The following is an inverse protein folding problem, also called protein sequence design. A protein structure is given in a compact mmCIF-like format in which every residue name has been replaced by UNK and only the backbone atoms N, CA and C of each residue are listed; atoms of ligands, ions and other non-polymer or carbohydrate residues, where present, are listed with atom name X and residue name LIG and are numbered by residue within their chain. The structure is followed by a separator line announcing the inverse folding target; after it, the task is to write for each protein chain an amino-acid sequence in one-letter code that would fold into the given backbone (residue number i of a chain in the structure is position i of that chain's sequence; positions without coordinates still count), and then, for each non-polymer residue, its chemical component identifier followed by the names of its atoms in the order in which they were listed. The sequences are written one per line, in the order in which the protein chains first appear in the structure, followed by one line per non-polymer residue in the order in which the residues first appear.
data_IF_829892417331
#
_entry.id   IF_829892417331
#
_cell.length_a   1.000
_cell.length_b   1.000
_cell.length_c   1.000
_cell.angle_alpha   90.00
_cell.angle_beta   90.00
_cell.angle_gamma   90.00
#
_symmetry.space_group_name_H-M   'P 1'
#
loop_
_entity.id
_entity.type
_entity.pdbx_description
1 polymer ?
#
# COMPACT_ATOMS: atom_id res chain seq x y z
N UNK A 1 32.74 -15.84 64.43
CA UNK A 1 31.78 -14.96 64.41
C UNK A 1 31.55 -13.89 63.29
N UNK A 2 29.91 -14.09 62.80
CA UNK A 2 29.70 -14.12 61.59
C UNK A 2 29.68 -13.03 61.12
N UNK A 3 30.46 -13.12 60.01
CA UNK A 3 29.80 -11.80 59.34
C UNK A 3 28.67 -11.18 58.23
N UNK A 4 27.89 -9.55 58.78
CA UNK A 4 26.64 -9.53 58.29
C UNK A 4 26.77 -9.34 56.88
N UNK A 5 25.79 -10.27 56.56
CA UNK A 5 25.56 -9.52 54.85
C UNK A 5 24.13 -8.62 55.06
N UNK A 6 24.57 -7.58 54.69
CA UNK A 6 23.93 -6.55 54.24
C UNK A 6 23.32 -6.51 52.88
N UNK A 7 22.41 -7.01 52.84
CA UNK A 7 21.09 -6.94 51.64
C UNK A 7 20.75 -5.80 50.97
N UNK A 8 21.69 -5.12 50.23
CA UNK A 8 21.26 -3.73 49.47
C UNK A 8 20.05 -3.74 49.54
N UNK A 9 19.08 -2.57 48.46
CA UNK A 9 17.49 -2.43 48.68
C UNK A 9 17.67 -2.84 46.71
N UNK A 10 16.80 -3.32 46.83
CA UNK A 10 16.45 -3.80 45.07
C UNK A 10 16.55 -2.77 44.38
N UNK A 11 16.88 -2.72 43.08
CA UNK A 11 16.88 -1.63 42.26
C UNK A 11 15.94 -1.63 41.59
N UNK A 12 14.89 -0.78 41.72
CA UNK A 12 13.33 -0.91 41.03
C UNK A 12 14.63 -0.26 39.46
N UNK A 13 14.18 -1.17 38.82
CA UNK A 13 14.20 -0.88 36.99
C UNK A 13 13.48 0.32 36.67
N UNK A 14 13.67 1.04 36.39
CA UNK A 14 13.34 2.68 36.35
C UNK A 14 12.90 2.89 35.21
N UNK A 15 12.67 1.63 34.12
CA UNK A 15 11.84 1.72 33.02
C UNK A 15 10.20 1.02 33.16
N UNK A 16 9.36 2.40 33.03
CA UNK A 16 8.53 1.77 33.39
C UNK A 16 7.48 1.50 31.79
N UNK A 17 8.06 0.21 31.17
CA UNK A 17 8.01 -0.22 30.34
C UNK A 17 6.52 -1.39 30.78
N UNK A 18 5.23 -0.85 30.06
CA UNK A 18 4.17 -1.84 29.91
C UNK A 18 4.96 -3.56 29.83
N UNK A 19 4.60 -4.00 30.60
CA UNK A 19 5.04 -5.77 29.93
C UNK A 19 3.68 -6.25 29.61
N UNK A 20 4.65 -5.88 28.09
CA UNK A 20 4.20 -6.64 26.99
C UNK A 20 3.94 -7.88 26.60
N UNK A 21 2.99 -8.85 26.71
CA UNK A 21 3.12 -10.04 26.40
C UNK A 21 2.87 -10.43 24.77
N UNK A 22 3.72 -11.98 24.72
CA UNK A 22 3.92 -12.05 23.39
C UNK A 22 2.25 -11.67 22.78
N UNK A 23 1.10 -12.01 23.40
CA UNK A 23 0.06 -11.67 23.08
C UNK A 23 0.21 -10.26 22.25
N UNK A 24 0.23 -9.60 22.80
CA UNK A 24 -0.10 -8.09 21.92
C UNK A 24 0.87 -7.99 20.77
N UNK A 25 1.95 -8.30 20.09
CA UNK A 25 2.47 -8.65 18.97
C UNK A 25 1.62 -9.54 18.18
N UNK A 26 1.14 -10.52 18.40
CA UNK A 26 -0.43 -11.62 18.08
C UNK A 26 -1.52 -10.74 17.33
N UNK A 27 -1.87 -10.34 18.25
CA UNK A 27 -3.11 -8.87 18.17
C UNK A 27 -2.64 -8.31 16.78
N UNK A 28 -1.63 -7.37 17.25
CA UNK A 28 -1.12 -7.07 16.19
C UNK A 28 -1.09 -7.36 14.41
N UNK A 29 0.00 -8.03 14.84
CA UNK A 29 0.15 -9.13 13.41
C UNK A 29 -1.19 -9.08 12.57
N UNK A 30 -2.07 -10.13 13.29
CA UNK A 30 -3.34 -10.48 12.78
C UNK A 30 -4.25 -9.43 12.29
N UNK A 31 -4.48 -8.32 13.26
CA UNK A 31 -5.05 -7.15 12.86
C UNK A 31 -4.28 -6.90 11.25
N UNK A 32 -2.80 -6.59 11.16
CA UNK A 32 -2.55 -6.31 9.97
C UNK A 32 -3.05 -7.17 8.66
N UNK A 33 -2.80 -8.50 9.53
CA UNK A 33 -2.81 -9.56 8.41
C UNK A 33 -4.12 -9.60 7.81
N UNK A 34 -5.03 -9.43 8.56
CA UNK A 34 -6.68 -9.10 8.24
C UNK A 34 -6.92 -8.15 7.40
N UNK A 35 -6.49 -7.07 7.84
CA UNK A 35 -6.56 -5.59 6.88
C UNK A 35 -6.17 -5.61 5.62
N UNK A 36 -4.89 -6.54 5.37
CA UNK A 36 -4.40 -6.53 4.12
C UNK A 36 -5.04 -8.01 3.20
N UNK A 37 -5.35 -8.77 3.99
CA UNK A 37 -6.82 -10.23 3.60
C UNK A 37 -7.98 -9.17 2.58
N UNK A 38 -8.63 -8.42 3.48
CA UNK A 38 -9.51 -7.43 2.89
C UNK A 38 -9.14 -6.81 1.87
N UNK A 39 -8.17 -6.15 2.14
CA UNK A 39 -7.53 -5.31 0.56
C UNK A 39 -7.35 -6.53 -1.00
N UNK A 40 -6.95 -7.52 -0.28
CA UNK A 40 -6.68 -7.99 -1.71
C UNK A 40 -8.05 -9.12 -1.97
N UNK A 41 -8.40 -8.78 -1.24
CA UNK A 41 -10.36 -9.39 -1.67
C UNK A 41 -11.13 -8.86 -2.39
N UNK A 42 -10.79 -7.44 -2.41
CA UNK A 42 -11.17 -6.31 -3.45
C UNK A 42 -11.28 -6.59 -4.79
N UNK A 43 -9.75 -7.11 -4.83
CA UNK A 43 -9.40 -6.97 -6.21
C UNK A 43 -9.84 -7.71 -7.34
N UNK A 44 -9.98 -9.05 -7.13
CA UNK A 44 -11.01 -10.31 -8.06
C UNK A 44 -12.15 -9.82 -8.29
N UNK A 45 -12.78 -9.87 -6.79
CA UNK A 45 -14.75 -9.47 -7.02
C UNK A 45 -15.00 -7.96 -7.47
N UNK A 46 -14.44 -6.72 -7.04
CA UNK A 46 -15.23 -5.66 -7.41
C UNK A 46 -15.15 -5.24 -8.89
N UNK A 47 -14.55 -5.83 -10.03
CA UNK A 47 -15.37 -5.61 -11.16
C UNK A 47 -16.64 -5.82 -11.13
N UNK A 48 -16.97 -8.19 -11.10
CA UNK A 48 -17.90 -8.06 -10.82
C UNK A 48 -18.89 -7.57 -9.99
N UNK A 49 -18.82 -7.01 -8.69
CA UNK A 49 -19.62 -6.29 -8.15
C UNK A 49 -20.28 -4.96 -8.52
N UNK A 50 -19.47 -4.04 -9.52
CA UNK A 50 -19.68 -3.35 -9.72
C UNK A 50 -20.72 -3.19 -11.01
N UNK A 51 -20.29 -4.20 -11.61
CA UNK A 51 -21.57 -4.65 -12.90
C UNK A 51 -22.99 -5.17 -12.59
N UNK A 52 -22.70 -6.41 -11.01
CA UNK A 52 -24.07 -6.44 -10.49
C UNK A 52 -24.68 -5.34 -9.99
N UNK A 53 -24.17 -4.17 -9.01
CA UNK A 53 -25.16 -3.13 -8.62
C UNK A 53 -25.31 -1.86 -9.90
N UNK A 54 -24.67 -2.16 -11.02
CA UNK A 54 -24.90 -1.13 -11.60
C UNK A 54 -26.10 -1.76 -13.37
N UNK A 55 -25.89 -3.04 -13.62
CA UNK A 55 -26.11 -3.72 -14.77
C UNK A 55 -25.31 -3.54 -16.07
N UNK A 56 -24.50 -2.32 -16.03
CA UNK A 56 -23.77 -1.62 -17.24
C UNK A 56 -22.08 -2.66 -17.07
N UNK A 57 -21.62 -2.63 -18.42
CA UNK A 57 -20.80 -3.41 -18.69
C UNK A 57 -19.54 -2.85 -18.07
N UNK A 58 -18.28 -3.87 -18.42
CA UNK A 58 -17.18 -3.53 -17.84
C UNK A 58 -16.14 -2.33 -17.89
N UNK A 59 -16.46 -1.73 -18.58
CA UNK A 59 -15.39 -0.36 -18.84
C UNK A 59 -16.16 0.56 -18.33
N UNK A 60 -17.79 0.61 -17.96
CA UNK A 60 -18.10 1.57 -17.21
C UNK A 60 -17.80 1.42 -15.26
N UNK A 61 -17.68 -0.15 -15.41
CA UNK A 61 -17.88 -0.70 -13.91
C UNK A 61 -15.91 -0.55 -13.94
N UNK A 62 -15.16 -0.42 -14.92
CA UNK A 62 -13.30 0.19 -14.77
C UNK A 62 -13.97 1.96 -14.33
N UNK A 63 -14.12 2.35 -15.00
CA UNK A 63 -14.08 4.13 -14.70
C UNK A 63 -14.66 4.15 -13.14
N UNK A 64 -15.98 3.76 -12.90
CA UNK A 64 -15.94 3.93 -11.06
C UNK A 64 -15.19 2.61 -10.54
N UNK A 65 -14.38 1.97 -10.42
CA UNK A 65 -13.85 1.04 -10.05
C UNK A 65 -12.66 2.37 -9.47
N UNK A 66 -11.92 2.72 -10.71
CA UNK A 66 -11.10 3.79 -10.80
C UNK A 66 -11.23 4.94 -9.21
N UNK A 67 -12.88 5.35 -9.58
CA UNK A 67 -13.39 6.62 -8.27
C UNK A 67 -13.51 5.94 -6.91
N UNK A 68 -14.03 4.44 -7.12
CA UNK A 68 -14.19 4.10 -5.80
C UNK A 68 -12.98 4.04 -4.95
N UNK A 69 -11.36 3.44 -5.76
CA UNK A 69 -10.53 3.47 -5.30
C UNK A 69 -9.67 4.52 -4.90
N UNK A 70 -9.84 5.73 -6.01
CA UNK A 70 -9.36 7.21 -5.45
C UNK A 70 -9.78 7.65 -4.71
N UNK A 71 -11.46 7.66 -4.14
CA UNK A 71 -12.34 8.36 -3.04
C UNK A 71 -11.84 7.67 -1.60
N UNK A 72 -11.30 6.55 -1.61
CA UNK A 72 -10.23 5.45 -0.73
C UNK A 72 -9.01 6.15 -0.50
N UNK A 73 -8.77 6.27 -1.22
CA UNK A 73 -6.96 6.47 -1.36
C UNK A 73 -6.99 8.33 -0.63
N UNK A 74 -8.07 8.83 -1.51
CA UNK A 74 -8.18 10.34 -0.93
C UNK A 74 -8.10 10.93 1.03
N UNK A 75 -9.16 10.11 0.71
CA UNK A 75 -9.99 9.79 2.62
C UNK A 75 -8.79 9.12 3.33
N UNK A 76 -8.01 7.93 2.75
CA UNK A 76 -7.05 7.76 3.50
C UNK A 76 -5.70 8.86 4.13
N UNK A 77 -5.42 9.51 2.72
CA UNK A 77 -4.49 10.43 2.65
C UNK A 77 -4.61 11.40 3.80
N UNK A 78 -5.89 11.91 3.20
CA UNK A 78 -6.41 13.00 4.11
C UNK A 78 -6.64 12.82 5.99
N UNK A 79 -7.10 11.85 5.91
CA UNK A 79 -7.53 11.55 7.72
C UNK A 79 -6.27 10.67 8.02
N UNK A 80 -5.25 10.03 7.76
CA UNK A 80 -4.19 9.09 7.85
C UNK A 80 -3.53 10.18 9.79
N UNK A 81 -2.90 11.39 9.32
CA UNK A 81 -2.72 12.06 9.87
C UNK A 81 -3.52 12.58 11.02
N UNK A 82 -4.75 12.89 10.61
CA UNK A 82 -5.37 13.20 11.84
C UNK A 82 -5.68 11.54 12.59
N UNK A 83 -5.74 10.79 12.20
CA UNK A 83 -6.12 9.48 13.29
C UNK A 83 -4.99 8.99 14.09
N UNK A 84 -3.55 9.46 13.75
CA UNK A 84 -1.97 9.54 14.18
C UNK A 84 -2.23 10.04 14.97
N UNK A 85 -2.70 11.46 14.50
CA UNK A 85 -2.56 12.85 16.31
C UNK A 85 -3.50 12.35 17.07
N UNK A 86 -4.81 11.70 16.47
CA UNK A 86 -5.76 11.16 17.22
C UNK A 86 -5.39 10.01 18.40
N UNK A 87 -4.72 9.40 17.81
CA UNK A 87 -3.87 7.71 18.62
C UNK A 87 -2.82 8.31 19.89
N UNK A 88 -2.01 9.78 19.28
CA UNK A 88 -1.26 10.16 20.06
C UNK A 88 -1.66 10.78 21.32
N UNK A 89 -3.12 11.41 21.30
CA UNK A 89 -3.68 11.82 22.35
C UNK A 89 -4.33 11.01 23.43
N UNK A 90 -5.17 10.47 22.51
CA UNK A 90 -6.35 9.20 23.28
C UNK A 90 -5.84 7.89 23.46
N UNK A 91 -4.83 7.53 23.06
CA UNK A 91 -3.93 6.34 22.68
C UNK A 91 -4.08 5.47 21.88
N UNK A 92 -3.31 4.32 21.93
CA UNK A 92 -3.24 3.33 20.57
C UNK A 92 -4.06 2.22 20.16
N UNK A 93 -4.93 1.79 21.73
CA UNK A 93 -5.60 1.10 21.67
C UNK A 93 -7.27 1.48 20.90
N UNK A 94 -7.56 2.22 21.41
CA UNK A 94 -9.11 2.81 20.99
C UNK A 94 -9.04 2.96 20.01
N UNK A 95 -8.07 3.93 18.94
CA UNK A 95 -8.12 4.03 17.68
C UNK A 95 -7.86 3.10 16.84
N UNK A 96 -7.16 1.75 17.09
CA UNK A 96 -6.65 0.57 16.41
C UNK A 96 -8.52 -0.23 16.46
N UNK A 97 -8.92 -0.43 17.55
CA UNK A 97 -10.56 -1.01 18.02
C UNK A 97 -11.12 0.00 17.58
N UNK A 98 -11.28 1.32 17.15
CA UNK A 98 -12.02 1.89 16.66
C UNK A 98 -11.94 1.66 14.87
N UNK A 99 -11.22 1.72 14.47
CA UNK A 99 -10.35 1.50 13.17
C UNK A 99 -10.80 -0.32 12.41
N UNK A 100 -10.90 -1.46 13.57
CA UNK A 100 -11.34 -2.28 13.69
C UNK A 100 -12.73 -2.88 13.16
N UNK A 101 -13.87 -1.54 13.98
CA UNK A 101 -15.21 -1.64 13.67
C UNK A 101 -15.66 -0.79 12.18
N UNK A 102 -15.20 -0.29 12.22
CA UNK A 102 -15.37 0.89 10.98
C UNK A 102 -14.99 0.37 9.67
N UNK A 103 -13.59 -0.92 9.38
CA UNK A 103 -13.33 -1.87 8.99
C UNK A 103 -14.43 -3.10 8.63
N UNK A 104 -15.28 -3.65 9.78
CA UNK A 104 -16.10 -4.61 9.58
C UNK A 104 -17.23 -4.04 9.04
N UNK A 105 -18.05 -2.52 9.36
CA UNK A 105 -19.05 -1.81 8.62
C UNK A 105 -18.83 -1.50 7.42
N UNK A 106 -17.61 -1.48 6.79
CA UNK A 106 -17.01 -0.99 5.97
C UNK A 106 -17.49 -2.25 4.48
N UNK A 107 -17.03 -3.16 4.91
CA UNK A 107 -17.36 -5.13 4.75
C UNK A 107 -18.50 -5.44 4.56
N UNK A 108 -19.65 -5.45 5.25
CA UNK A 108 -20.72 -5.26 5.98
C UNK A 108 -21.14 -4.58 4.39
N UNK A 109 -20.95 -3.74 4.78
CA UNK A 109 -21.55 -1.91 3.88
C UNK A 109 -21.53 -2.86 2.05
N UNK A 110 -20.32 -3.23 1.70
CA UNK A 110 -19.72 -3.43 0.21
C UNK A 110 -20.89 -4.57 -0.03
N UNK A 111 -20.96 -5.57 1.05
CA UNK A 111 -21.57 -7.09 0.92
C UNK A 111 -23.09 -6.77 0.63
N UNK A 112 -23.41 -5.84 1.27
CA UNK A 112 -25.36 -5.34 1.02
C UNK A 112 -25.41 -4.42 -0.08
N UNK A 113 -24.59 -3.78 -0.11
CA UNK A 113 -24.50 -2.50 -1.24
C UNK A 113 -25.45 -2.61 -2.64
N UNK A 114 -26.87 -2.13 -2.58
CA UNK A 114 -27.58 -1.97 -3.48
C UNK A 114 -27.14 -1.18 -4.93
N UNK A 115 -26.39 -0.11 -4.42
CA UNK A 115 -25.94 1.13 -5.44
C UNK A 115 -24.68 1.55 -5.45
N UNK A 116 -24.06 1.96 -6.35
CA UNK A 116 -22.47 2.36 -6.50
C UNK A 116 -22.84 3.89 -5.26
N UNK A 117 -23.99 4.44 -4.96
CA UNK A 117 -23.50 5.42 -3.46
C UNK A 117 -23.39 4.76 -2.14
N UNK A 118 -23.94 3.72 -2.16
CA UNK A 118 -23.43 3.01 -0.84
C UNK A 118 -22.14 2.64 -0.90
N UNK A 119 -21.87 2.43 -2.50
CA UNK A 119 -20.30 1.57 -2.51
C UNK A 119 -19.09 2.83 -2.10
N UNK A 120 -19.54 3.69 -2.80
CA UNK A 120 -18.95 5.06 -2.25
C UNK A 120 -18.77 5.86 -0.75
N UNK A 121 -19.77 5.73 -0.49
CA UNK A 121 -19.78 5.69 1.38
C UNK A 121 -19.18 4.89 2.02
N UNK A 122 -19.04 3.59 1.56
CA UNK A 122 -18.54 2.38 2.23
C UNK A 122 -17.01 2.75 1.85
N UNK A 123 -16.47 3.12 0.67
CA UNK A 123 -15.21 3.46 0.61
C UNK A 123 -14.40 4.90 1.23
N UNK A 124 -15.03 5.96 2.10
CA UNK A 124 -15.01 7.10 2.27
C UNK A 124 -15.14 6.60 4.02
N UNK A 125 -15.97 6.15 4.38
CA UNK A 125 -16.03 5.19 5.59
C UNK A 125 -14.45 4.81 5.57
N UNK A 126 -14.19 4.05 5.04
CA UNK A 126 -12.91 3.06 5.23
C UNK A 126 -11.89 3.65 4.78
N UNK A 127 -11.55 4.52 3.95
CA UNK A 127 -10.44 5.20 4.15
C UNK A 127 -10.38 6.59 5.00
N UNK A 128 -11.41 6.87 5.32
CA UNK A 128 -11.65 7.72 7.26
C UNK A 128 -11.03 7.04 8.09
N UNK A 129 -10.93 5.47 7.91
CA UNK A 129 -11.06 4.68 9.32
C UNK A 129 -9.56 3.97 9.34
N UNK A 130 -8.47 4.29 8.05
CA UNK A 130 -7.81 2.94 7.54
C UNK A 130 -6.35 3.58 8.55
N UNK A 131 -6.63 4.53 9.58
CA UNK A 131 -5.22 4.48 10.19
C UNK A 131 -4.70 3.00 11.16
N UNK A 132 -5.38 2.22 10.83
CA UNK A 132 -4.91 0.67 11.42
C UNK A 132 -3.68 0.46 11.26
N UNK A 133 -2.68 0.91 9.90
CA UNK A 133 -1.54 0.25 10.02
C UNK A 133 -0.92 1.37 10.13
N UNK A 134 -0.95 2.94 10.52
CA UNK A 134 0.03 3.90 11.35
C UNK A 134 -0.02 3.55 12.59
N UNK A 135 -1.29 3.37 12.76
CA UNK A 135 -1.66 3.18 14.74
C UNK A 135 -0.57 1.66 15.09
N UNK A 136 -1.01 0.70 14.17
CA UNK A 136 -0.18 -0.60 14.83
C UNK A 136 1.69 -0.44 14.13
N UNK A 137 1.69 0.45 13.02
CA UNK A 137 3.61 0.74 13.32
C UNK A 137 3.92 1.09 14.56
N UNK A 138 3.07 2.83 15.11
CA UNK A 138 3.19 3.51 16.34
C UNK A 138 3.24 2.37 17.35
N UNK A 139 1.99 1.66 17.58
CA UNK A 139 2.24 0.92 18.73
C UNK A 139 3.52 -0.42 18.89
N UNK A 140 3.75 -0.29 17.31
CA UNK A 140 4.97 -1.98 17.49
C UNK A 140 6.19 -0.62 17.67
N UNK A 141 6.35 0.32 17.32
CA UNK A 141 7.55 1.20 17.71
C UNK A 141 7.52 1.15 19.49
N UNK A 142 6.36 1.86 19.87
CA UNK A 142 6.08 1.26 21.54
C UNK A 142 6.87 0.74 21.99
N UNK A 143 5.96 -0.62 21.78
CA UNK A 143 6.56 -1.54 22.79
C UNK A 143 8.13 -2.44 22.10
N UNK A 144 8.63 -2.10 21.52
CA UNK A 144 9.63 -3.18 20.58
C UNK A 144 11.27 -2.22 21.37
N UNK A 145 12.08 -2.83 22.11
CA UNK A 145 13.66 -2.41 22.23
C UNK A 145 14.02 -2.10 21.15
N UNK A 146 15.06 -1.27 21.34
CA UNK A 146 15.83 -0.67 19.98
C UNK A 146 16.34 -2.34 19.30
N UNK A 147 16.87 -3.57 20.45
CA UNK A 147 17.40 -4.47 19.45
C UNK A 147 16.67 -5.50 18.89
N UNK A 148 15.23 -5.67 19.02
CA UNK A 148 14.05 -6.43 18.34
C UNK A 148 13.33 -5.17 17.36
N UNK A 149 13.64 -3.79 17.21
CA UNK A 149 12.93 -3.08 16.85
C UNK A 149 12.60 -3.19 14.74
N UNK A 150 13.61 -3.95 14.39
CA UNK A 150 13.81 -4.29 13.34
C UNK A 150 13.06 -5.72 12.76
N UNK A 151 13.16 -6.48 13.85
CA UNK A 151 12.36 -8.10 13.83
C UNK A 151 11.05 -7.84 13.87
N UNK A 152 10.47 -6.96 14.40
CA UNK A 152 9.25 -6.42 14.86
C UNK A 152 8.34 -6.03 13.85
N UNK A 153 9.11 -5.03 13.22
CA UNK A 153 8.61 -4.38 11.86
C UNK A 153 8.67 -5.34 10.68
N UNK A 154 9.96 -6.21 10.43
CA UNK A 154 10.05 -7.64 9.77
C UNK A 154 8.67 -8.09 9.64
N UNK A 155 8.09 -8.50 10.69
CA UNK A 155 6.73 -9.20 11.25
C UNK A 155 5.48 -8.70 10.61
N UNK A 156 5.24 -6.98 10.62
CA UNK A 156 4.42 -6.36 9.68
C UNK A 156 4.53 -6.68 8.91
N UNK A 157 5.59 -6.52 8.18
CA UNK A 157 6.11 -6.50 6.46
C UNK A 157 5.67 -8.01 6.09
N UNK A 158 5.99 -8.56 6.96
CA UNK A 158 5.53 -10.23 6.64
C UNK A 158 3.81 -10.47 7.16
N UNK A 159 3.17 -9.64 7.67
CA UNK A 159 1.95 -9.69 7.88
C UNK A 159 1.22 -9.39 6.57
N UNK A 160 1.96 -7.87 5.67
CA UNK A 160 1.15 -7.28 4.86
C UNK A 160 1.77 -8.40 3.55
N UNK A 161 2.52 -8.81 3.55
CA UNK A 161 3.09 -9.79 2.05
C UNK A 161 1.72 -10.98 1.97
N UNK A 162 1.73 -11.75 3.54
CA UNK A 162 0.98 -13.08 3.89
C UNK A 162 -0.46 -12.34 3.29
N UNK A 163 -0.53 -11.50 3.91
CA UNK A 163 -2.45 -11.29 3.20
C UNK A 163 -2.43 -10.52 2.16
N UNK A 164 -1.82 -10.38 1.63
CA UNK A 164 -2.09 -9.46 -0.12
C UNK A 164 -1.75 -10.79 -1.26
N UNK A 165 -1.40 -12.12 -0.47
CA UNK A 165 -1.49 -13.34 -1.01
C UNK A 165 -2.43 -13.63 -1.15
N UNK A 166 -2.93 -14.44 0.33
CA UNK A 166 -3.88 -15.15 1.16
C UNK A 166 -5.88 -14.17 0.12
N UNK A 167 -5.44 -12.78 0.34
CA UNK A 167 -6.73 -11.93 0.14
C UNK A 167 -7.57 -12.63 -1.07
N UNK A 168 -6.78 -12.15 -2.24
CA UNK A 168 -7.12 -12.25 -3.52
C UNK A 168 -7.78 -14.06 -3.62
N UNK A 169 -6.53 -15.01 -2.89
CA UNK A 169 -7.11 -16.20 -3.19
C UNK A 169 -8.73 -16.64 -2.26
N UNK A 170 -8.77 -15.77 -1.12
CA UNK A 170 -9.72 -15.81 -0.58
C UNK A 170 -11.13 -15.62 -1.30
N UNK A 171 -10.95 -14.16 -1.75
CA UNK A 171 -11.81 -13.24 -2.49
C UNK A 171 -12.26 -13.98 -3.99
N UNK A 172 -11.11 -14.67 -4.72
CA UNK A 172 -11.57 -15.25 -5.98
C UNK A 172 -12.40 -16.79 -5.51
N UNK A 173 -11.88 -17.31 -5.03
CA UNK A 173 -12.88 -18.97 -4.37
C UNK A 173 -13.95 -18.75 -3.68
N UNK A 174 -14.02 -18.09 -2.77
CA UNK A 174 -15.24 -17.59 -1.93
C UNK A 174 -15.89 -17.14 -3.07
N UNK A 175 -15.83 -16.03 -3.84
CA UNK A 175 -16.52 -15.38 -4.72
C UNK A 175 -17.30 -16.71 -6.05
N UNK A 176 -16.19 -17.67 -6.33
CA UNK A 176 -16.85 -18.25 -7.07
C UNK A 176 -17.22 -18.97 -6.87
N UNK A 177 -17.33 -19.84 -5.78
CA UNK A 177 -17.87 -20.83 -5.09
C UNK A 177 -19.42 -20.81 -4.59
N UNK A 178 -19.76 -19.04 -3.85
CA UNK A 178 -20.42 -18.70 -3.06
C UNK A 178 -21.18 -17.19 -3.53
N UNK A 179 -20.64 -16.35 -4.20
CA UNK A 179 -21.01 -15.44 -5.30
C UNK A 179 -20.15 -14.52 -4.67
N UNK A 180 -20.38 -13.14 -5.55
CA UNK A 180 -19.30 -12.31 -5.89
C UNK A 180 -19.20 -11.08 -4.40
N UNK A 181 -20.38 -11.75 -3.12
CA UNK A 181 -20.81 -11.32 -1.96
C UNK A 181 -20.41 -11.33 -1.02
N UNK A 182 -19.86 -12.39 -0.84
CA UNK A 182 -19.54 -13.90 -0.54
C UNK A 182 -18.54 -13.33 0.46
N UNK A 183 -17.17 -13.48 0.17
CA UNK A 183 -15.90 -12.27 0.21
C UNK A 183 -15.70 -11.46 1.09
N UNK A 184 -17.00 -10.73 0.53
CA UNK A 184 -17.35 -9.36 1.88
C UNK A 184 -18.19 -9.53 3.08
N UNK A 185 -18.58 -10.45 3.15
CA UNK A 185 -18.97 -11.07 4.62
C UNK A 185 -18.31 -11.64 5.16
N UNK A 186 -17.19 -12.67 4.25
CA UNK A 186 -16.29 -13.48 5.45
C UNK A 186 -15.20 -12.80 6.01
N UNK A 187 -14.74 -11.41 5.24
CA UNK A 187 -13.94 -10.24 6.20
C UNK A 187 -14.54 -9.22 6.55
N UNK A 188 -15.84 -9.10 6.75
CA UNK A 188 -16.70 -8.30 7.91
C UNK A 188 -16.70 -9.28 8.87
N UNK A 189 -16.69 -10.61 8.64
CA UNK A 189 -17.11 -10.96 9.95
C UNK A 189 -15.63 -11.50 10.63
N UNK A 190 -14.30 -11.67 9.79
CA UNK A 190 -12.88 -11.98 10.13
C UNK A 190 -12.81 -10.50 11.14
N UNK A 191 -12.84 -9.24 10.31
CA UNK A 191 -12.63 -7.77 10.89
C UNK A 191 -13.50 -8.00 12.20
N UNK A 192 -14.74 -8.59 12.75
CA UNK A 192 -15.32 -8.33 13.71
C UNK A 192 -14.79 -9.33 15.27
N UNK A 193 -14.09 -10.50 14.30
CA UNK A 193 -13.61 -11.47 15.16
C UNK A 193 -12.04 -10.52 15.63
N UNK A 194 -11.72 -10.17 14.83
CA UNK A 194 -10.65 -9.89 15.15
C UNK A 194 -10.38 -8.54 16.25
N UNK A 195 -11.59 -7.19 16.20
CA UNK A 195 -12.63 -6.43 16.91
C UNK A 195 -12.48 -7.06 18.76
N UNK A 196 -13.12 -8.22 18.37
CA UNK A 196 -13.30 -8.89 20.35
C UNK A 196 -12.16 -9.58 20.33
N UNK A 197 -10.78 -10.33 19.55
CA UNK A 197 -9.71 -10.40 20.16
C UNK A 197 -9.30 -9.28 20.81
N UNK A 198 -8.92 -7.96 19.61
CA UNK A 198 -8.15 -7.17 20.25
C UNK A 198 -8.88 -6.20 21.55
N UNK A 199 -10.29 -6.35 21.89
CA UNK A 199 -10.62 -5.92 22.87
C UNK A 199 -10.14 -6.78 24.32
N UNK A 200 -9.90 -7.56 23.75
CA UNK A 200 -9.40 -8.44 25.02
C UNK A 200 -8.44 -8.26 25.65
N UNK A 201 -7.21 -8.66 24.34
CA UNK A 201 -6.21 -9.05 24.18
C UNK A 201 -4.85 -7.73 24.07
N UNK A 202 -5.60 -6.82 23.30
CA UNK A 202 -4.88 -5.20 23.21
C UNK A 202 -4.45 -4.77 24.07
N UNK A 203 -3.16 -4.39 24.73
CA UNK A 203 -3.10 -3.52 26.07
C UNK A 203 -2.92 -1.96 25.65
N UNK A 204 -3.24 -0.97 25.94
CA UNK A 204 -2.90 0.78 25.65
C UNK A 204 -1.18 0.62 26.19
N UNK A 205 -0.53 1.12 25.02
CA UNK A 205 0.93 0.96 25.37
C UNK A 205 1.11 2.38 25.33
N UNK A 206 0.35 3.36 25.20
CA UNK A 206 0.95 4.26 25.09
C UNK A 206 0.44 5.51 26.48
N UNK A 207 1.46 5.53 27.23
CA UNK A 207 1.32 6.07 28.98
C UNK A 207 0.55 7.30 29.22
N UNK A 208 -0.24 8.12 29.54
CA UNK A 208 -1.22 8.91 29.90
C UNK A 208 0.05 10.19 29.79
N UNK A 209 1.60 9.81 30.51
CA UNK A 209 2.48 10.93 30.64
C UNK A 209 2.92 11.45 29.35
N UNK A 210 3.00 10.27 28.11
CA UNK A 210 3.51 10.48 26.75
C UNK A 210 2.84 11.10 25.81
N UNK A 211 0.89 10.85 26.22
CA UNK A 211 -0.16 11.42 25.62
C UNK A 211 0.38 13.28 25.08
N UNK A 212 0.36 13.55 23.58
CA UNK A 212 0.00 15.24 23.11
C UNK A 212 -0.91 15.11 22.60
N UNK A 213 -0.96 16.69 23.14
CA UNK A 213 -2.72 17.18 22.68
C UNK A 213 -2.30 17.44 20.82
N UNK A 214 -3.76 17.22 20.52
CA UNK A 214 -3.61 17.42 18.85
C UNK A 214 -3.33 18.73 18.68
N UNK A 215 -2.40 18.20 17.72
CA UNK A 215 -2.34 19.97 16.86
C UNK A 215 -2.67 19.83 15.43
N UNK A 216 -3.42 20.56 14.72
CA UNK A 216 -3.19 20.51 13.51
C UNK A 216 -2.79 20.88 12.46
N UNK A 217 -1.22 21.46 13.08
CA UNK A 217 -0.58 22.20 12.27
C UNK A 217 0.54 20.55 12.29
N UNK A 218 0.48 19.69 12.59
CA UNK A 218 1.26 18.53 12.69
C UNK A 218 0.42 17.43 11.56
N UNK A 219 -1.17 17.69 11.84
CA UNK A 219 -1.74 16.66 10.24
C UNK A 219 -1.25 17.20 9.25
N UNK A 220 -0.78 18.51 8.92
CA UNK A 220 -0.37 19.10 7.52
C UNK A 220 0.66 17.74 7.07
N UNK A 221 -0.50 16.85 5.66
CA UNK A 221 0.25 16.10 4.61
C UNK A 221 1.24 16.88 3.74
N UNK A 222 1.00 17.77 3.55
CA UNK A 222 1.25 19.18 2.07
C UNK A 222 3.02 19.66 3.04
N UNK A 223 3.04 19.74 4.39
CA UNK A 223 3.92 20.33 4.97
C UNK A 223 5.80 19.65 4.51
N UNK A 224 5.19 17.95 4.63
CA UNK A 224 6.55 17.40 4.13
C UNK A 224 7.03 17.63 2.71
N UNK A 225 6.30 18.44 2.18
CA UNK A 225 7.30 18.41 0.61
C UNK A 225 7.96 19.94 0.48
N UNK A 226 7.52 20.46 1.57
CA UNK A 226 8.54 21.79 1.77
C UNK A 226 9.81 21.05 1.43
N UNK A 227 10.31 19.70 2.60
CA UNK A 227 11.69 19.34 2.46
C UNK A 227 12.61 19.36 0.33
N UNK A 228 11.60 19.28 -0.53
CA UNK A 228 11.89 18.84 -1.93
C UNK A 228 12.68 20.69 -2.00
N UNK A 229 11.91 21.73 -1.84
CA UNK A 229 12.62 23.36 -1.71
C UNK A 229 14.00 23.66 -1.08
N UNK A 230 13.94 22.66 -0.04
CA UNK A 230 14.97 22.86 0.97
C UNK A 230 16.53 21.55 0.38
N UNK A 231 16.20 20.93 -0.25
CA UNK A 231 17.40 19.75 -1.13
C UNK A 231 16.57 19.40 -2.89
N UNK A 232 17.01 20.26 -3.29
CA UNK A 232 17.08 20.59 -4.84
C UNK A 232 17.22 19.10 -5.56
N UNK A 233 18.72 18.41 -4.29
CA UNK A 233 19.28 17.50 -5.10
C UNK A 233 18.04 15.68 -5.36
N UNK A 234 17.43 16.06 -4.36
CA UNK A 234 16.76 14.97 -4.21
C UNK A 234 14.92 15.11 -4.64
N UNK A 235 15.07 16.26 -5.05
CA UNK A 235 13.57 16.33 -6.26
C UNK A 235 13.83 15.74 -7.53
N UNK A 236 14.79 14.82 -8.17
CA UNK A 236 14.41 14.15 -9.39
C UNK A 236 14.23 12.72 -8.82
N UNK A 237 14.87 12.57 -7.54
CA UNK A 237 14.95 11.27 -7.12
C UNK A 237 13.59 10.97 -6.66
N UNK A 238 12.36 12.02 -6.12
CA UNK A 238 11.09 12.40 -6.05
C UNK A 238 10.09 12.05 -7.14
N UNK A 239 10.31 12.62 -8.05
CA UNK A 239 9.86 12.61 -9.36
C UNK A 239 10.01 11.17 -10.21
N UNK A 240 11.32 10.55 -9.93
CA UNK A 240 11.34 9.73 -10.36
C UNK A 240 10.65 8.37 -9.54
N UNK A 241 10.92 8.36 -8.17
CA UNK A 241 9.37 7.79 -7.41
C UNK A 241 8.08 8.08 -7.90
N UNK A 242 7.86 9.27 -7.55
CA UNK A 242 6.22 9.47 -8.21
C UNK A 242 6.26 8.62 -9.70
N UNK A 243 6.44 9.39 -10.69
CA UNK A 243 6.49 8.22 -11.76
C UNK A 243 6.12 6.80 -11.89
N UNK A 244 6.79 6.72 -11.71
CA UNK A 244 6.94 4.92 -11.35
C UNK A 244 5.96 4.47 -10.47
N UNK A 245 5.66 4.82 -9.54
CA UNK A 245 4.54 4.88 -8.56
C UNK A 245 3.01 4.98 -8.56
N UNK A 246 2.87 6.07 -9.75
CA UNK A 246 1.46 6.33 -10.80
C UNK A 246 1.23 5.02 -11.61
N UNK A 247 2.60 4.98 -12.29
CA UNK A 247 2.45 3.37 -13.58
C UNK A 247 2.16 2.35 -12.69
N UNK A 248 2.84 2.07 -11.29
CA UNK A 248 2.56 0.85 -11.00
C UNK A 248 1.28 0.33 -10.50
N UNK A 249 0.39 1.51 -9.51
CA UNK A 249 -0.70 1.21 -9.21
C UNK A 249 -1.84 1.35 -10.03
N UNK A 250 -1.53 0.94 -11.41
CA UNK A 250 -2.55 0.46 -12.60
C UNK A 250 -2.07 -0.98 -12.54
N UNK A 251 -1.49 -1.73 -12.03
CA UNK A 251 -1.42 -2.94 -11.66
C UNK A 251 -3.10 -3.53 -11.32
N UNK A 252 -2.30 -3.46 -9.72
CA UNK A 252 -3.74 -3.48 -8.92
C UNK A 252 -4.77 -2.79 -8.61
N UNK A 253 -5.20 -2.05 -9.50
CA UNK A 253 -6.22 -1.25 -10.28
C UNK A 253 -7.14 -1.60 -11.36
N UNK A 254 -5.85 -2.18 -12.57
CA UNK A 254 -6.99 -2.58 -13.39
C UNK A 254 -6.86 -4.15 -13.94
N UNK A 255 -5.98 -4.77 -13.45
CA UNK A 255 -5.83 -6.11 -13.79
C UNK A 255 -7.07 -7.15 -13.51
N UNK A 256 -7.45 -6.55 -12.64
CA UNK A 256 -8.54 -7.63 -12.61
C UNK A 256 -9.94 -7.15 -14.16
N UNK A 257 -9.93 -6.29 -14.34
CA UNK A 257 -10.64 -5.97 -15.61
C UNK A 257 -10.17 -6.27 -17.00
N UNK A 258 -8.95 -6.08 -16.89
CA UNK A 258 -7.86 -6.32 -18.30
C UNK A 258 -7.99 -7.83 -17.88
N UNK A 259 -7.56 -8.85 -17.32
CA UNK A 259 -7.98 -9.90 -17.47
C UNK A 259 -9.49 -10.95 -17.65
N UNK A 260 -10.50 -9.56 -17.08
CA UNK A 260 -11.50 -10.56 -17.55
C UNK A 260 -11.89 -10.02 -19.00
N UNK A 261 -11.74 -8.93 -19.21
CA UNK A 261 -11.85 -8.26 -21.07
C UNK A 261 -10.58 -9.44 -21.64
N UNK A 262 -9.52 -9.47 -21.40
CA UNK A 262 -8.93 -9.53 -22.97
C UNK A 262 -8.65 -11.56 -22.30
N UNK A 263 -8.71 -12.38 -21.47
CA UNK A 263 -8.62 -13.65 -21.24
C UNK A 263 -10.25 -14.34 -20.59
N UNK A 264 -11.61 -13.67 -20.72
CA UNK A 264 -12.25 -14.28 -20.23
C UNK A 264 -12.43 -15.01 -18.76
N UNK A 265 -11.27 -14.56 -17.97
CA UNK A 265 -10.98 -14.56 -16.65
C UNK A 265 -11.95 -14.64 -15.81
N UNK A 266 -12.70 -15.09 -14.57
CA UNK A 266 -13.24 -15.21 -13.54
C UNK A 266 -12.82 -14.55 -12.26
N UNK A 267 -13.06 -14.33 -11.34
CA UNK A 267 -12.40 -13.91 -10.09
C UNK A 267 -11.73 -14.98 -9.86
N UNK A 268 -11.68 -16.41 -10.06
CA UNK A 268 -10.90 -17.91 -9.68
C UNK A 268 -9.30 -17.49 -10.26
N UNK A 269 -9.55 -17.50 -11.37
CA UNK A 269 -8.23 -17.22 -12.39
C UNK A 269 -7.32 -15.73 -11.92
N UNK A 270 -8.32 -14.78 -11.92
CA UNK A 270 -7.71 -13.60 -11.90
C UNK A 270 -6.94 -13.61 -10.36
N UNK A 271 -7.77 -14.94 -8.90
CA UNK A 271 -6.93 -14.93 -7.79
C UNK A 271 -5.99 -15.42 -7.79
N UNK A 272 -5.68 -17.12 -8.72
CA UNK A 272 -4.15 -17.53 -9.12
C UNK A 272 -3.24 -16.35 -9.54
N UNK A 273 -3.73 -15.54 -10.54
CA UNK A 273 -2.13 -14.94 -10.61
C UNK A 273 -1.90 -14.17 -9.55
N UNK A 274 -3.05 -13.30 -9.26
CA UNK A 274 -2.56 -12.08 -7.95
C UNK A 274 -1.53 -12.87 -7.22
N UNK A 275 -1.83 -14.62 -6.28
CA UNK A 275 -1.00 -15.86 -5.56
C UNK A 275 0.21 -15.56 -6.12
N UNK A 276 0.46 -15.54 -7.36
CA UNK A 276 1.75 -15.94 -7.99
C UNK A 276 2.31 -14.67 -7.74
N UNK A 277 1.51 -13.27 -8.36
CA UNK A 277 2.23 -12.12 -7.86
C UNK A 277 2.83 -11.81 -6.86
N UNK A 278 1.96 -12.48 -5.28
CA UNK A 278 2.57 -12.32 -4.47
C UNK A 278 3.81 -13.36 -3.87
N UNK A 279 3.77 -14.23 -4.42
CA UNK A 279 4.74 -15.41 -4.06
C UNK A 279 6.18 -14.75 -4.49
N UNK A 280 6.07 -14.52 -6.25
CA UNK A 280 7.08 -14.12 -6.34
C UNK A 280 7.81 -12.32 -6.09
N UNK A 281 6.88 -11.78 -5.48
CA UNK A 281 7.44 -10.60 -4.95
C UNK A 281 8.19 -11.07 -3.69
N UNK A 282 7.37 -12.22 -2.82
CA UNK A 282 7.85 -12.84 -1.85
C UNK A 282 9.61 -13.31 -1.45
N UNK A 283 9.57 -13.66 -2.94
CA UNK A 283 10.84 -14.32 -3.17
C UNK A 283 12.07 -12.72 -3.73
N UNK A 284 11.24 -12.22 -4.30
CA UNK A 284 12.22 -11.49 -4.81
C UNK A 284 12.09 -10.34 -4.11
N UNK A 285 11.58 -9.64 -3.13
CA UNK A 285 11.52 -8.43 -1.98
C UNK A 285 12.50 -9.04 -0.57
N UNK A 286 11.81 -10.38 -0.50
CA UNK A 286 12.43 -10.92 1.07
C UNK A 286 13.98 -11.59 0.60
N UNK A 287 14.11 -12.01 -1.03
CA UNK A 287 15.33 -13.06 -1.00
C UNK A 287 16.77 -12.52 -1.45
N UNK A 288 15.96 -11.89 -3.04
CA UNK A 288 16.87 -11.44 -3.89
C UNK A 288 17.30 -10.44 -3.47
N UNK A 289 16.56 -8.97 -3.25
CA UNK A 289 16.87 -7.63 -2.89
C UNK A 289 18.25 -7.76 -1.67
N UNK A 290 18.40 -9.05 -0.49
CA UNK A 290 19.75 -8.99 -0.39
C UNK A 290 20.71 -9.05 -0.91
N UNK A 291 20.94 -9.77 -2.51
CA UNK A 291 21.94 -10.05 -2.78
C UNK A 291 22.18 -9.51 -4.01
N UNK A 292 21.16 -8.98 -4.77
CA UNK A 292 20.78 -7.55 -5.78
C UNK A 292 21.14 -6.64 -5.69
N UNK A 293 21.02 -5.63 -4.61
CA UNK A 293 21.46 -4.53 -3.88
C UNK A 293 22.99 -4.36 -3.01
N UNK A 294 23.63 -5.30 -2.97
CA UNK A 294 24.53 -5.10 -2.53
C UNK A 294 25.67 -5.69 -3.97
N UNK A 295 25.25 -6.15 -4.39
CA UNK A 295 25.83 -6.76 -6.31
C UNK A 295 26.08 -5.08 -7.10
N UNK A 296 25.25 -4.38 -7.61
CA UNK A 296 25.10 -3.27 -8.17
C UNK A 296 24.51 -2.15 -7.57
N UNK A 297 24.66 -1.89 -6.45
CA UNK A 297 24.25 -0.75 -5.34
C UNK A 297 22.97 -0.25 -5.70
N UNK A 298 22.82 0.55 -4.91
CA UNK A 298 21.05 1.11 -4.86
C UNK A 298 20.48 1.61 -6.27
N UNK A 299 21.40 3.18 -6.92
CA UNK A 299 21.26 3.37 -7.93
C UNK A 299 21.22 2.09 -9.25
N UNK A 300 22.33 0.91 -9.45
CA UNK A 300 22.13 0.45 -10.24
C UNK A 300 21.10 -0.60 -10.18
N UNK A 301 20.57 -1.43 -8.50
CA UNK A 301 19.83 -1.90 -9.04
C UNK A 301 18.15 -0.84 -8.94
N UNK A 302 18.09 0.53 -8.78
CA UNK A 302 17.29 1.16 -8.94
C UNK A 302 16.68 1.31 -10.86
N UNK A 303 18.41 1.03 -11.33
CA UNK A 303 18.04 1.11 -12.66
C UNK A 303 17.38 -0.03 -13.80
N UNK A 304 18.15 -1.29 -13.00
CA UNK A 304 18.00 -2.45 -13.61
C UNK A 304 16.39 -2.80 -13.34
N UNK A 305 15.81 -2.52 -12.24
CA UNK A 305 14.46 -2.47 -11.35
C UNK A 305 13.62 -1.82 -12.59
N UNK A 306 14.05 -0.54 -12.81
CA UNK A 306 13.13 0.29 -14.18
C UNK A 306 12.94 -0.64 -15.56
N UNK A 307 14.47 -0.80 -16.03
CA UNK A 307 14.53 -1.52 -17.25
C UNK A 307 13.47 -2.73 -17.17
N UNK A 308 13.43 -3.42 -16.12
CA UNK A 308 12.51 -4.66 -16.33
C UNK A 308 11.19 -4.15 -16.21
N UNK A 309 10.45 -2.87 -14.97
CA UNK A 309 9.57 -2.76 -15.19
C UNK A 309 8.62 -1.97 -16.86
N UNK A 310 9.97 -1.27 -17.37
CA UNK A 310 9.79 -1.03 -18.19
C UNK A 310 9.12 -1.98 -19.32
N UNK A 311 9.94 -2.53 -19.96
CA UNK A 311 9.87 -3.69 -20.67
C UNK A 311 8.66 -4.54 -20.07
N UNK A 312 8.03 -5.16 -19.08
CA UNK A 312 7.30 -6.00 -18.93
C UNK A 312 5.49 -5.72 -18.57
N UNK A 313 5.72 -4.34 -17.97
CA UNK A 313 4.96 -3.54 -18.73
C UNK A 313 4.78 -3.10 -19.84
N UNK A 314 5.24 -2.92 -20.46
CA UNK A 314 4.95 -2.62 -22.07
C UNK A 314 4.46 -4.26 -22.86
N UNK A 315 5.04 -5.07 -22.06
CA UNK A 315 4.44 -6.84 -22.89
C UNK A 315 3.19 -7.14 -22.37
N UNK A 316 3.07 -6.84 -21.25
CA UNK A 316 1.33 -6.57 -20.83
C UNK A 316 0.43 -5.65 -21.23
N UNK A 317 1.16 -5.07 -21.74
CA UNK A 317 0.07 -4.52 -23.11
C UNK A 317 -0.42 -5.17 -24.18
N UNK A 318 0.41 -5.83 -24.79
CA UNK A 318 0.24 -6.50 -26.37
C UNK A 318 -0.18 -8.22 -25.49
N UNK A 319 0.01 -8.32 -24.51
CA UNK A 319 -0.04 -10.29 -24.13
C UNK A 319 -1.70 -10.39 -24.61
N UNK A 320 -2.01 -11.48 -25.61
CA UNK A 320 -2.98 -11.94 -26.00
C UNK A 320 -3.49 -13.24 -25.44
N UNK A 321 -2.37 -14.11 -24.62
CA UNK A 321 -3.06 -15.98 -23.90
C UNK A 321 -2.51 -15.55 -22.64
N UNK A 322 -3.58 -15.79 -21.30
CA UNK A 322 -3.45 -15.80 -20.21
C UNK A 322 -2.00 -16.37 -19.26
N UNK A 323 -2.30 -17.94 -20.78
CA UNK A 323 -0.42 -18.30 -19.53
C UNK A 323 0.75 -17.54 -19.96
N UNK A 324 0.55 -16.89 -20.85
CA UNK A 324 1.91 -15.81 -20.68
C UNK A 324 2.15 -15.38 -19.40
N UNK A 325 0.75 -14.65 -18.96
CA UNK A 325 0.81 -13.90 -17.34
C UNK A 325 1.71 -14.76 -16.54
N UNK A 326 1.90 -15.48 -16.69
CA UNK A 326 2.62 -16.34 -15.38
C UNK A 326 4.05 -16.62 -15.48
N UNK A 327 4.91 -16.61 -17.33
CA UNK A 327 6.11 -16.44 -17.16
C UNK A 327 6.58 -14.80 -16.85
N UNK A 328 5.65 -13.74 -16.86
CA UNK A 328 5.88 -12.28 -16.78
C UNK A 328 5.73 -11.85 -15.38
N UNK A 329 5.15 -12.73 -14.72
CA UNK A 329 4.95 -12.66 -13.15
C UNK A 329 6.50 -12.28 -12.15
N UNK A 330 7.18 -13.63 -12.73
CA UNK A 330 8.23 -13.82 -11.73
C UNK A 330 9.77 -12.26 -12.51
N UNK A 331 9.11 -12.04 -13.16
CA UNK A 331 10.37 -11.49 -14.11
C UNK A 331 9.86 -10.04 -13.75
N UNK A 332 8.38 -9.43 -13.71
CA UNK A 332 8.02 -8.30 -13.40
C UNK A 332 8.06 -8.25 -11.48
N UNK A 333 8.17 -9.05 -10.65
CA UNK A 333 8.61 -8.73 -9.99
C UNK A 333 9.74 -8.62 -8.66
N UNK A 334 10.88 -8.19 -10.20
CA UNK A 334 11.93 -7.50 -10.01
C UNK A 334 11.53 -5.74 -10.41
N UNK A 335 10.10 -5.70 -10.46
CA UNK A 335 10.32 -3.74 -10.35
C UNK A 335 9.66 -3.64 -8.92
N UNK A 336 9.32 -5.05 -8.38
CA UNK A 336 9.38 -4.26 -6.69
C UNK A 336 10.84 -4.01 -6.20
N UNK A 337 11.91 -3.80 -6.67
CA UNK A 337 13.03 -3.61 -5.97
C UNK A 337 13.29 -1.65 -6.01
N UNK A 338 12.59 -1.23 -7.27
CA UNK A 338 12.53 0.10 -7.67
C UNK A 338 12.44 1.33 -6.54
N UNK A 339 11.32 0.88 -5.62
CA UNK A 339 11.28 1.94 -4.49
C UNK A 339 11.90 1.65 -3.63
N UNK A 340 12.30 0.59 -2.58
CA UNK A 340 13.22 0.62 -1.56
C UNK A 340 15.12 1.04 -2.06
N UNK A 341 15.33 0.50 -3.23
CA UNK A 341 16.52 1.06 -3.88
C UNK A 341 16.67 2.60 -4.15
N UNK A 342 15.34 3.63 -4.80
CA UNK A 342 15.24 4.98 -4.79
C UNK A 342 14.91 6.02 -3.91
N UNK A 343 14.61 4.94 -2.42
CA UNK A 343 14.51 5.14 -0.97
C UNK A 343 16.22 5.35 -0.43
N UNK A 344 17.35 4.14 -1.02
CA UNK A 344 18.17 4.21 -0.57
C UNK A 344 19.00 5.22 -0.74
N UNK A 345 19.09 5.64 -2.21
CA UNK A 345 19.63 6.73 -3.06
C UNK A 345 19.23 7.92 -2.16
N UNK A 346 17.88 8.10 -2.26
CA UNK A 346 17.41 9.51 -0.89
C UNK A 346 18.64 9.91 -0.19
N UNK A 347 17.95 8.66 0.83
CA UNK A 347 17.96 8.16 2.09
C UNK A 347 20.02 8.60 2.32
N UNK A 348 21.06 7.89 1.59
CA UNK A 348 22.51 8.67 1.74
C UNK A 348 22.72 9.73 0.97
N UNK A 349 21.49 10.76 0.65
CA UNK A 349 22.02 11.88 -0.06
C UNK A 349 21.46 13.36 1.86
N UNK A 350 20.62 12.55 2.43
CA UNK A 350 20.12 13.04 3.33
C UNK A 350 21.20 13.03 4.74
N UNK A 351 21.03 14.02 5.57
CA UNK A 351 21.71 14.10 7.02
C UNK A 351 20.87 13.13 7.86
N UNK A 352 21.81 12.53 8.88
CA UNK A 352 20.88 11.42 9.58
C UNK A 352 19.28 11.99 10.57
N UNK A 353 19.72 13.05 11.23
CA UNK A 353 18.86 13.70 11.87
C UNK A 353 17.29 14.21 11.04
N UNK A 354 17.63 14.30 9.48
CA UNK A 354 16.40 14.81 8.46
C UNK A 354 15.79 13.32 7.57
N UNK A 355 15.86 12.49 8.12
CA UNK A 355 15.66 11.29 7.84
C UNK A 355 14.20 11.07 8.05
N UNK A 356 13.78 11.50 9.21
CA UNK A 356 12.02 11.52 9.71
C UNK A 356 11.05 12.39 8.95
N UNK A 357 11.88 13.64 8.44
CA UNK A 357 10.70 14.53 7.01
C UNK A 357 11.27 13.76 5.74
N UNK A 358 12.39 13.38 5.71
CA UNK A 358 12.05 12.58 4.17
C UNK A 358 11.01 11.23 4.23
N UNK A 359 11.23 10.35 4.98
CA UNK A 359 10.38 9.35 4.98
C UNK A 359 8.92 9.76 5.19
N UNK A 360 8.34 11.35 6.04
CA UNK A 360 7.13 12.04 5.35
C UNK A 360 6.78 12.35 4.13
N UNK A 361 7.75 13.19 3.64
CA UNK A 361 7.66 13.51 2.15
C UNK A 361 7.56 12.15 1.32
N UNK A 362 8.07 10.87 1.73
CA UNK A 362 7.92 9.55 0.69
C UNK A 362 6.93 9.24 0.95
N UNK A 363 5.98 9.27 2.11
CA UNK A 363 4.92 8.71 2.02
C UNK A 363 3.29 9.60 1.68
N UNK A 364 4.02 10.59 1.23
CA UNK A 364 3.18 11.74 0.64
C UNK A 364 3.18 11.92 -0.87
N UNK A 365 4.06 11.50 -1.03
CA UNK A 365 4.20 10.80 -2.84
C UNK A 365 3.33 9.62 -3.55
N UNK A 366 3.90 8.50 -2.26
CA UNK A 366 3.14 7.26 -2.14
C UNK A 366 1.40 7.35 -2.23
N UNK A 367 1.19 8.30 -1.57
CA UNK A 367 -0.41 8.63 -1.08
C UNK A 367 -0.75 9.54 -2.34
N UNK A 368 -0.20 10.71 -3.19
CA UNK A 368 -0.48 10.84 -4.23
C UNK A 368 -0.65 10.41 -5.07
N UNK A 369 0.29 9.28 -5.15
CA UNK A 369 0.45 8.02 -6.65
C UNK A 369 -0.72 7.23 -6.51
N UNK A 370 -1.34 6.83 -4.92
CA UNK A 370 -2.04 5.99 -4.56
C UNK A 370 -3.36 6.62 -5.16
N UNK A 371 -4.04 7.71 -5.49
CA UNK A 371 -5.04 8.38 -5.22
C UNK A 371 -5.10 8.30 -6.79
N UNK A 372 -3.81 9.13 -7.69
CA UNK A 372 -3.71 9.43 -8.87
C UNK A 372 -3.81 8.08 -9.86
N UNK A 373 -2.71 7.13 -10.04
CA UNK A 373 -2.63 6.09 -10.39
C UNK A 373 -3.66 5.23 -10.59
N UNK A 374 -4.57 4.69 -9.73
CA UNK A 374 -5.73 3.77 -10.20
C UNK A 374 -6.58 4.72 -10.82
N UNK A 375 -7.05 6.16 -10.47
CA UNK A 375 -7.95 6.82 -11.46
C UNK A 375 -7.65 6.79 -12.97
N UNK A 376 -6.17 7.23 -13.28
CA UNK A 376 -5.61 7.16 -14.55
C UNK A 376 -5.66 5.86 -15.54
N UNK A 377 -5.12 4.89 -14.60
CA UNK A 377 -5.46 3.82 -15.22
C UNK A 377 -6.16 2.83 -15.85
N UNK A 378 -7.36 3.16 -14.71
CA UNK A 378 -9.14 2.80 -14.73
C UNK A 378 -9.59 3.37 -16.36
N UNK A 379 -9.43 4.81 -16.13
CA UNK A 379 -9.97 5.49 -16.94
C UNK A 379 -9.31 5.46 -18.65
N UNK A 380 -8.15 5.09 -18.35
CA UNK A 380 -7.37 4.55 -19.35
C UNK A 380 -8.35 3.16 -20.57
N UNK A 381 -7.99 2.18 -19.05
CA UNK A 381 -8.57 1.08 -19.74
C UNK A 381 -9.74 1.59 -20.16
N UNK A 382 -10.88 2.02 -19.24
CA UNK A 382 -12.32 2.08 -19.98
C UNK A 382 -12.58 3.10 -21.30
N UNK A 383 -11.65 3.76 -21.83
CA UNK A 383 -11.53 4.34 -22.90
C UNK A 383 -11.40 3.52 -23.97
N UNK A 384 -9.83 2.49 -23.67
CA UNK A 384 -9.74 1.66 -24.59
C UNK A 384 -10.20 0.76 -24.92
N UNK A 385 -11.33 0.26 -23.98
CA UNK A 385 -11.82 -1.37 -23.68
C UNK A 385 -13.06 -1.24 -24.72
N UNK A 386 -13.60 0.48 -24.60
CA UNK A 386 -15.16 0.62 -25.57
C UNK A 386 -14.88 1.37 -26.87
N UNK A 387 -13.68 1.26 -27.52
CA UNK A 387 -13.52 2.03 -28.54
C UNK A 387 -15.15 2.99 -29.38
N UNK A 388 -15.37 4.43 -29.21
CA UNK A 388 -16.40 5.69 -30.15
C UNK A 388 -17.16 5.84 -28.86
N UNK A 389 -16.89 5.16 -27.88
CA UNK A 389 -17.64 5.23 -26.94
C UNK A 389 -17.43 6.56 -25.99
N UNK A 390 -18.46 7.65 -25.86
CA UNK A 390 -18.06 8.60 -24.92
C UNK A 390 -17.19 8.54 -23.33
N UNK A 391 -16.36 8.99 -23.37
CA UNK A 391 -15.50 9.05 -21.84
C UNK A 391 -16.50 9.65 -21.45
N UNK A 392 -16.46 9.05 -19.87
CA UNK A 392 -17.52 9.96 -19.07
C UNK A 392 -16.88 9.74 -17.83
N UNK A 393 -17.00 11.22 -16.42
CA UNK A 393 -16.67 10.88 -15.58
C UNK A 393 -18.38 11.20 -14.41
N UNK A 394 -19.12 10.19 -14.43
CA UNK A 394 -20.60 10.73 -13.77
C UNK A 394 -20.95 11.16 -14.59
N UNK A 395 -21.55 12.58 -14.38
CA UNK A 395 -21.90 13.04 -15.01
C UNK A 395 -21.53 14.03 -16.46
N UNK A 396 -20.05 14.28 -15.93
CA UNK A 396 -19.21 14.95 -17.00
C UNK A 396 -18.80 13.93 -18.38
N UNK A 397 -18.89 14.85 -19.45
CA UNK A 397 -18.76 14.04 -20.07
C UNK A 397 -17.45 14.71 -21.11
N UNK A 398 -16.06 14.26 -20.78
CA UNK A 398 -14.63 14.50 -21.11
C UNK A 398 -14.55 14.14 -22.62
N UNK A 399 -14.95 13.22 -23.29
CA UNK A 399 -14.46 13.39 -24.61
C UNK A 399 -15.97 12.76 -25.57
N UNK A 400 -16.66 13.19 -26.58
CA UNK A 400 -17.48 12.42 -27.29
C UNK A 400 -16.88 10.92 -27.94
N UNK A 401 -15.93 11.52 -28.13
CA UNK A 401 -15.69 10.19 -29.74
C UNK A 401 -14.62 9.26 -28.61
N UNK A 402 -14.38 9.30 -27.53
CA UNK A 402 -13.86 7.81 -27.10
C UNK A 402 -12.51 7.88 -27.58
N UNK A 403 -12.18 6.33 -27.33
CA UNK A 403 -10.93 5.99 -28.14
C UNK A 403 -10.76 5.94 -29.87
N UNK A 404 -10.10 6.11 -30.60
CA UNK A 404 -10.15 5.63 -32.23
C UNK A 404 -10.06 3.95 -32.20
N UNK A 405 -9.31 2.88 -31.84
CA UNK A 405 -9.22 1.92 -31.57
C UNK A 405 -9.03 1.07 -29.83
N UNK A 406 -9.58 -0.15 -30.63
CA UNK A 406 -9.69 -1.34 -29.12
C UNK A 406 -8.32 -1.23 -28.84
N UNK A 407 -8.01 -0.96 -27.49
CA UNK A 407 -6.55 -1.70 -27.00
C UNK A 407 -6.52 -1.69 -25.17
N UNK A 408 -7.49 -2.95 -24.38
CA UNK A 408 -7.84 -2.82 -23.37
C UNK A 408 -5.83 -2.63 -22.56
N UNK A 409 -5.22 -3.34 -23.26
CA UNK A 409 -3.28 -3.27 -23.18
C UNK A 409 -3.22 -1.60 -21.88
N UNK A 410 -3.96 -0.60 -22.91
CA UNK A 410 -3.43 0.70 -22.98
C UNK A 410 -2.96 1.33 -21.79
N UNK A 411 -3.51 1.20 -20.49
CA UNK A 411 -3.01 1.38 -18.86
C UNK A 411 -1.53 0.71 -18.35
N UNK A 412 -0.93 -0.41 -19.67
CA UNK A 412 0.41 -0.97 -19.09
C UNK A 412 1.44 -0.23 -20.04
N UNK A 413 1.01 -0.09 -21.05
CA UNK A 413 1.75 0.98 -22.37
C UNK A 413 1.68 2.37 -21.26
N UNK A 414 1.02 3.13 -20.84
CA UNK A 414 1.39 4.18 -19.89
C UNK A 414 2.06 3.86 -18.18
N UNK A 415 1.93 2.46 -18.04
CA UNK A 415 2.82 2.49 -17.11
C UNK A 415 4.10 2.44 -17.33
N UNK A 416 4.47 1.29 -18.86
CA UNK A 416 5.71 1.51 -19.22
C UNK A 416 6.10 2.74 -19.59
N UNK A 417 5.34 3.57 -20.15
CA UNK A 417 6.06 4.81 -20.40
C UNK A 417 6.55 5.87 -18.80
N UNK A 418 5.65 5.80 -17.90
CA UNK A 418 6.02 6.61 -16.73
C UNK A 418 7.08 5.56 -16.06
N UNK A 419 7.46 4.54 -16.02
CA UNK A 419 8.79 3.43 -15.47
C UNK A 419 9.93 4.19 -16.95
N UNK A 420 9.84 3.90 -18.21
CA UNK A 420 10.50 4.75 -18.86
C UNK A 420 11.01 6.17 -18.44
N UNK A 421 10.53 7.32 -18.47
CA UNK A 421 9.85 8.37 -17.76
C UNK A 421 10.78 8.43 -16.29
N UNK A 422 10.69 7.62 -15.30
CA UNK A 422 11.21 7.50 -14.14
C UNK A 422 12.80 7.09 -14.24
N UNK A 423 13.21 6.01 -15.43
CA UNK A 423 14.49 5.79 -15.53
C UNK A 423 15.07 7.03 -15.85
N UNK A 424 14.52 7.56 -17.21
CA UNK A 424 15.29 8.80 -17.97
C UNK A 424 15.27 9.59 -16.75
N UNK A 425 14.87 10.29 -15.53
CA UNK A 425 14.83 11.24 -14.86
C UNK A 425 15.88 10.99 -13.46
N UNK A 426 15.90 9.29 -13.65
CA UNK A 426 17.10 8.58 -12.44
C UNK A 426 18.80 8.82 -12.97
N UNK A 427 18.58 8.53 -14.42
CA UNK A 427 20.03 8.93 -15.16
C UNK A 427 20.15 10.03 -15.23
N UNK A 428 19.39 11.15 -16.03
CA UNK A 428 19.98 12.66 -15.54
C UNK A 428 20.39 13.15 -14.88
N UNK A 429 19.97 12.77 -12.82
CA UNK A 429 20.18 12.98 -12.19
C UNK A 429 21.57 12.65 -11.55
N UNK A 430 21.96 13.83 -10.85
CA UNK A 430 23.73 13.77 -11.39
C UNK A 430 24.26 12.92 -10.05
N UNK A 431 25.17 11.68 -10.27
CA UNK A 431 25.89 11.66 -8.97
C UNK A 431 26.80 11.99 -8.48
N UNK A 432 26.34 12.33 -7.28
CA UNK A 432 27.41 13.00 -6.33
C UNK A 432 28.51 12.42 -6.15
N UNK A 433 29.88 13.26 -5.75
CA UNK A 433 31.03 12.50 -5.86
C UNK A 433 31.05 11.92 -4.37
N UNK A 434 31.63 10.65 -4.53
CA UNK A 434 31.75 10.30 -2.44
C UNK A 434 32.58 11.36 -1.73
N UNK A 435 31.88 11.63 -0.70
CA UNK A 435 31.96 12.55 0.52
C UNK A 435 33.18 12.51 0.19
N UNK A 436 34.51 13.00 0.16
CA UNK A 436 35.55 13.68 0.58
C UNK A 436 35.54 13.21 2.35
N UNK A 437 36.01 12.48 2.89
CA UNK A 437 35.93 12.29 4.21
C UNK A 437 36.65 13.82 4.40
N UNK A 438 35.92 14.47 5.25
CA UNK A 438 35.99 15.55 6.30
C UNK A 438 37.63 14.88 6.57
N UNK A 439 38.82 15.62 6.76
CA UNK A 439 39.77 14.93 7.58
C UNK A 439 39.98 15.32 9.03
N UNK A 440 39.66 14.34 9.57
CA UNK A 440 39.53 14.45 11.16
C UNK A 440 40.50 15.47 11.74
N UNK A 441 39.81 17.24 11.48
CA UNK A 441 41.35 18.05 12.49
C UNK A 441 42.20 17.44 13.53
N UNK A 442 43.22 17.44 13.36
CA UNK A 442 44.52 16.92 14.18
C UNK A 442 44.01 17.18 15.84
#
# INVERSE_FOLDING_TARGET
MPSNEQSGPDTKDSSGGVKVGANSIIVIFTTVLINMIGFGVIMPVMPSLIMEVTGEPLAYAAQWGGIVSAVYAFMQFLCGPILGGLSDRFGRRPVILGSLVAYSLDFLLLAVAPSLAILLLARVMSGAFSATFTTANAFIADISPPEKRAANFGLMGAAFGLGFIIGPVVGGLIGDAYGIRAPFYFVALLGMLNFVYGFFFLPETLVPENRRPFDWRRANMFGSFIQFSRYPEILPIAIAIFLFQVGHWSFPSVWAYFATERFGWGPKEIAYALAAVGLSAAIVQGGLTRVITPMLGERGAATMSLIVATCVYGIYGVIEEGWMVYFLIPIGAFAGLTIPSLQGVMSSTMPADEQGELQGAIAGIAGLSMIIGPFVATQTFAAFASPGAPITIGSITISETGAPFYLPGAPFFLASILAAMSLGVLLSARKRPPSEEIPSEP
#
